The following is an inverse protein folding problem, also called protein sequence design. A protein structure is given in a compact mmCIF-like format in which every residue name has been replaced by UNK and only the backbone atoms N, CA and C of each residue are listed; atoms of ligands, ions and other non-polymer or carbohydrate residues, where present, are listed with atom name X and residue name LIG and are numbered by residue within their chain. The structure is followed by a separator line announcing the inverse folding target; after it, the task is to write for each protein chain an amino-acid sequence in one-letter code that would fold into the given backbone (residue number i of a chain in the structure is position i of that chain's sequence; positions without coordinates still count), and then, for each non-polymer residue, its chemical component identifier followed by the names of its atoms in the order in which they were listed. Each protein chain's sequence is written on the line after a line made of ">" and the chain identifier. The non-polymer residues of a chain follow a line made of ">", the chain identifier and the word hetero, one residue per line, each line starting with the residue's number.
data_IF_388914720273
#
_entry.id   IF_388914720273
#
_cell.length_a   1.000
_cell.length_b   1.000
_cell.length_c   1.000
_cell.angle_alpha   90.00
_cell.angle_beta   90.00
_cell.angle_gamma   90.00
#
_symmetry.space_group_name_H-M   'P 1'
#
loop_
_entity.id
_entity.type
_entity.pdbx_description
1 polymer ?
#
# COMPACT_ATOMS: atom_id res chain seq x y z
N UNK A 1 7.54 -20.21 -11.24
CA UNK A 1 5.99 -20.15 -10.24
C UNK A 1 6.43 -19.54 -9.22
N UNK A 2 7.30 -19.91 -8.30
CA UNK A 2 7.75 -18.83 -6.99
C UNK A 2 7.85 -17.30 -7.41
N UNK A 3 8.76 -17.28 -8.35
CA UNK A 3 8.65 -15.78 -8.46
C UNK A 3 7.71 -14.39 -9.20
N UNK A 4 7.05 -15.54 -9.84
CA UNK A 4 5.60 -15.05 -10.10
C UNK A 4 4.61 -14.64 -9.47
N UNK A 5 4.97 -15.42 -8.35
CA UNK A 5 3.96 -15.35 -6.92
C UNK A 5 4.15 -14.33 -6.03
N UNK A 6 5.73 -14.39 -5.96
CA UNK A 6 5.89 -12.90 -5.29
C UNK A 6 5.57 -11.83 -5.50
N UNK A 7 5.62 -11.95 -7.38
CA UNK A 7 5.60 -10.64 -8.07
C UNK A 7 4.00 -10.30 -7.88
N UNK A 8 3.20 -10.88 -7.79
CA UNK A 8 1.85 -10.99 -8.05
C UNK A 8 1.19 -10.40 -6.77
N UNK A 9 1.59 -10.77 -5.67
CA UNK A 9 1.55 -10.58 -4.12
C UNK A 9 2.51 -9.25 -3.70
N UNK A 10 3.40 -8.82 -4.09
CA UNK A 10 3.95 -7.46 -4.20
C UNK A 10 3.43 -6.31 -4.96
N UNK A 11 2.14 -6.84 -5.97
CA UNK A 11 1.71 -5.89 -6.57
C UNK A 11 0.69 -5.21 -5.95
N UNK A 12 0.13 -6.36 -5.34
CA UNK A 12 -1.29 -5.56 -4.68
C UNK A 12 -0.43 -4.86 -2.92
N UNK A 13 0.21 -5.68 -2.31
CA UNK A 13 0.68 -5.18 -1.59
C UNK A 13 2.13 -4.06 -1.33
N UNK A 14 2.39 -3.83 -2.59
CA UNK A 14 3.76 -2.69 -3.02
C UNK A 14 3.58 -1.44 -2.81
N UNK A 15 4.52 -0.83 -2.71
CA UNK A 15 5.11 0.45 -2.78
C UNK A 15 4.08 1.47 -3.86
N UNK A 16 3.56 2.42 -3.36
CA UNK A 16 3.20 3.52 -4.64
C UNK A 16 4.29 4.01 -5.40
N UNK A 17 4.59 3.55 -6.94
CA UNK A 17 5.32 4.63 -7.96
C UNK A 17 5.15 5.98 -7.63
N UNK A 18 5.73 6.77 -7.59
CA UNK A 18 5.53 8.10 -7.40
C UNK A 18 6.18 8.81 -8.68
N UNK A 19 7.60 8.09 -9.41
CA UNK A 19 8.09 9.14 -10.25
C UNK A 19 9.17 8.28 -10.95
N UNK A 20 9.39 8.47 -12.22
CA UNK A 20 10.51 7.64 -12.92
C UNK A 20 11.49 8.57 -13.01
N UNK A 21 12.38 8.37 -12.94
CA UNK A 21 13.88 8.81 -13.14
C UNK A 21 14.43 9.32 -14.51
N UNK A 22 15.09 10.01 -14.50
CA UNK A 22 15.38 10.89 -16.26
C UNK A 22 16.34 9.12 -17.14
N UNK A 23 16.32 8.77 -17.61
CA UNK A 23 16.97 7.53 -18.08
C UNK A 23 17.74 8.48 -19.17
N UNK A 24 18.96 8.89 -19.44
CA UNK A 24 19.61 9.23 -20.92
C UNK A 24 18.37 10.39 -21.81
N UNK A 25 18.10 9.50 -22.49
CA UNK A 25 17.47 10.70 -23.93
C UNK A 25 15.88 10.27 -23.24
N UNK A 26 15.25 9.68 -22.69
CA UNK A 26 13.47 9.23 -22.18
C UNK A 26 14.20 10.29 -20.75
N UNK A 27 13.42 11.21 -21.10
CA UNK A 27 12.68 12.53 -20.20
C UNK A 27 12.03 11.74 -18.94
N UNK A 28 12.42 12.25 -17.41
CA UNK A 28 11.69 11.37 -16.42
C UNK A 28 9.97 11.74 -16.30
N UNK A 29 9.32 11.13 -16.17
CA UNK A 29 7.84 11.59 -15.65
C UNK A 29 6.99 11.40 -14.67
N UNK A 30 6.17 11.82 -14.09
CA UNK A 30 5.93 11.59 -13.23
C UNK A 30 4.24 10.74 -13.48
N UNK A 31 4.18 9.19 -12.31
CA UNK A 31 3.64 8.73 -12.60
C UNK A 31 2.02 9.03 -12.34
N UNK A 32 1.75 8.26 -13.27
CA UNK A 32 -0.02 8.76 -13.75
C UNK A 32 -1.08 7.48 -13.40
N UNK A 33 -1.43 7.89 -12.13
CA UNK A 33 -2.32 6.25 -12.11
C UNK A 33 -4.34 6.37 -12.81
N UNK A 34 -4.30 5.27 -13.12
CA UNK A 34 -5.39 4.89 -13.98
C UNK A 34 -6.45 5.48 -12.73
N UNK A 35 -7.82 5.46 -13.59
CA UNK A 35 -8.67 5.96 -13.14
C UNK A 35 -9.40 5.33 -12.09
N UNK A 36 -8.82 3.82 -11.90
CA UNK A 36 -9.10 2.85 -11.11
C UNK A 36 -8.32 2.65 -9.82
N UNK A 37 -6.87 3.36 -10.24
CA UNK A 37 -6.41 2.99 -9.26
C UNK A 37 -6.73 4.68 -8.51
N UNK A 38 -6.65 5.55 -9.14
CA UNK A 38 -7.36 7.01 -8.33
C UNK A 38 -8.16 7.07 -7.78
N UNK A 39 -9.59 5.99 -8.13
CA UNK A 39 -10.63 5.84 -7.32
C UNK A 39 -10.79 4.77 -6.10
N UNK A 40 -10.11 3.96 -5.97
CA UNK A 40 -9.81 3.09 -5.21
C UNK A 40 -8.43 3.74 -3.95
N UNK A 41 -7.82 4.50 -4.35
CA UNK A 41 -6.95 5.46 -3.24
C UNK A 41 -7.80 6.31 -2.91
N UNK A 42 -8.87 6.85 -3.33
CA UNK A 42 -10.12 8.01 -2.59
C UNK A 42 -11.04 7.09 -1.44
N UNK A 43 -11.29 6.22 -2.08
CA UNK A 43 -11.57 5.69 -1.20
C UNK A 43 -10.80 4.96 0.38
N UNK A 44 -10.01 4.62 0.04
CA UNK A 44 -9.36 4.05 1.19
C UNK A 44 -9.09 5.01 1.95
N UNK A 45 -8.35 6.45 1.09
CA UNK A 45 -8.18 7.66 2.03
C UNK A 45 -9.19 7.89 2.67
N UNK A 46 -10.70 8.60 2.00
CA UNK A 46 -11.59 8.50 3.08
C UNK A 46 -11.89 7.77 4.27
N UNK A 47 -11.92 6.38 4.21
CA UNK A 47 -12.19 5.43 5.17
C UNK A 47 -11.14 5.69 6.57
N UNK A 48 -9.67 5.93 5.94
CA UNK A 48 -9.00 5.54 6.92
C UNK A 48 -9.07 7.24 8.04
N UNK A 49 -9.42 8.19 7.08
CA UNK A 49 -9.56 9.43 7.44
C UNK A 49 -11.12 9.61 8.48
N UNK A 50 -12.19 8.98 7.77
CA UNK A 50 -13.17 8.72 8.86
C UNK A 50 -12.58 8.07 10.24
N UNK A 51 -11.96 6.72 9.82
CA UNK A 51 -11.20 6.14 11.23
C UNK A 51 -10.73 6.98 12.16
N UNK A 52 -9.53 7.36 11.54
CA UNK A 52 -9.16 8.51 12.30
C UNK A 52 -9.65 9.35 13.27
N UNK A 53 -10.92 10.29 12.34
CA UNK A 53 -11.58 10.83 13.11
C UNK A 53 -12.52 10.67 14.03
N UNK A 54 -13.47 9.18 13.70
CA UNK A 54 -14.01 8.20 14.79
C UNK A 54 -12.93 7.96 16.05
N UNK A 55 -11.83 7.81 15.72
CA UNK A 55 -10.72 7.75 16.86
C UNK A 55 -11.14 8.91 17.80
N UNK A 56 -10.40 9.89 17.09
CA UNK A 56 -10.55 11.26 17.92
C UNK A 56 -11.31 11.56 18.51
N UNK A 57 -12.85 11.79 17.91
CA UNK A 57 -13.80 11.49 18.28
C UNK A 57 -14.68 10.66 19.66
N UNK A 58 -13.75 9.41 19.67
CA UNK A 58 -13.81 8.19 20.57
C UNK A 58 -15.07 8.57 22.01
N UNK A 59 -14.68 9.27 22.90
CA UNK A 59 -15.87 9.74 23.76
C UNK A 59 -16.92 10.22 23.24
N UNK A 60 -16.90 10.91 22.42
CA UNK A 60 -18.76 11.60 21.94
C UNK A 60 -19.23 10.22 21.35
N UNK A 61 -18.59 9.50 20.38
CA UNK A 61 -18.98 8.09 19.89
C UNK A 61 -19.79 7.78 20.68
N UNK A 62 -18.66 6.65 21.70
CA UNK A 62 -18.86 6.11 22.87
C UNK A 62 -20.34 5.93 23.48
N UNK A 63 -20.20 7.61 23.79
CA UNK A 63 -21.81 7.95 24.92
C UNK A 63 -22.78 7.92 23.81
N UNK A 64 -22.54 8.77 22.68
CA UNK A 64 -23.91 8.32 22.02
C UNK A 64 -23.84 6.42 21.26
N UNK A 65 -23.45 6.22 21.49
CA UNK A 65 -23.29 4.32 21.10
C UNK A 65 -24.16 3.68 22.70
N UNK A 66 -23.86 4.03 23.47
CA UNK A 66 -23.97 4.05 24.82
C UNK A 66 -25.43 3.93 25.00
N UNK A 67 -26.23 5.36 24.89
CA UNK A 67 -27.58 6.12 25.16
C UNK A 67 -28.10 5.46 23.88
N UNK A 68 -27.76 4.87 22.64
CA UNK A 68 -28.56 4.28 21.89
C UNK A 68 -28.75 2.72 22.14
N UNK A 69 -28.21 1.85 22.77
CA UNK A 69 -28.26 0.93 23.22
C UNK A 69 -27.84 0.02 22.46
N UNK A 70 -26.90 0.09 21.18
CA UNK A 70 -25.90 -0.49 20.49
C UNK A 70 -25.36 -1.79 21.07
N UNK A 71 -25.28 -1.52 22.79
CA UNK A 71 -24.90 -2.68 23.03
C UNK A 71 -25.97 -3.84 23.86
N UNK A 72 -27.15 -3.96 23.32
CA UNK A 72 -27.56 -5.27 23.04
C UNK A 72 -27.63 -6.16 21.54
N UNK A 73 -28.02 -7.45 22.08
CA UNK A 73 -27.82 -8.25 21.10
C UNK A 73 -28.20 -7.91 19.78
N UNK A 74 -29.43 -7.06 18.99
CA UNK A 74 -29.65 -6.31 18.38
C UNK A 74 -28.87 -5.41 17.63
N UNK A 75 -28.70 -4.80 18.80
CA UNK A 75 -27.81 -3.58 18.55
C UNK A 75 -26.26 -4.10 17.59
N UNK A 76 -25.67 -4.84 18.25
CA UNK A 76 -24.36 -5.82 18.29
C UNK A 76 -24.82 -6.18 16.73
N UNK A 77 -25.70 -6.82 16.30
CA UNK A 77 -26.58 -7.53 15.06
C UNK A 77 -26.69 -6.04 14.09
N UNK A 78 -26.72 -4.93 14.21
CA UNK A 78 -26.93 -3.93 13.23
C UNK A 78 -25.81 -3.25 12.91
N UNK A 79 -24.84 -3.07 14.05
CA UNK A 79 -23.29 -2.97 14.10
C UNK A 79 -22.21 -4.03 13.32
N UNK A 80 -22.55 -5.23 13.74
CA UNK A 80 -21.67 -6.12 12.40
C UNK A 80 -21.59 -6.02 11.48
N UNK A 81 -23.59 -5.92 10.48
CA UNK A 81 -23.73 -5.49 9.36
C UNK A 81 -23.01 -4.47 8.78
N UNK A 82 -23.08 -3.14 9.80
CA UNK A 82 -22.30 -1.91 9.30
C UNK A 82 -21.06 -2.02 8.68
N UNK A 83 -20.10 -3.32 9.55
CA UNK A 83 -18.81 -3.42 10.11
C UNK A 83 -18.54 -4.18 8.61
N UNK A 84 -19.18 -4.88 8.28
CA UNK A 84 -18.80 -6.29 7.38
C UNK A 84 -19.38 -5.65 5.96
N UNK A 85 -20.49 -4.58 5.55
CA UNK A 85 -20.52 -3.46 4.52
C UNK A 85 -19.47 -2.93 4.14
N UNK A 86 -18.93 -2.11 5.30
CA UNK A 86 -17.29 -1.25 5.05
C UNK A 86 -16.43 -2.16 5.14
N UNK A 87 -16.26 -3.32 5.25
CA UNK A 87 -14.98 -4.23 4.76
C UNK A 87 -15.05 -4.87 3.86
N UNK A 88 -16.23 -5.09 3.10
CA UNK A 88 -16.86 -5.53 1.67
C UNK A 88 -16.12 -4.28 0.70
N UNK A 89 -16.41 -3.07 1.33
CA UNK A 89 -16.04 -1.58 0.16
C UNK A 89 -14.43 -1.97 0.26
N UNK A 90 -14.20 -1.31 1.66
CA UNK A 90 -13.06 -1.55 1.43
C UNK A 90 -12.05 -2.85 0.73
N UNK A 91 -12.37 -3.92 0.52
CA UNK A 91 -12.21 -5.36 -0.19
C UNK A 91 -12.21 -4.96 -1.32
N UNK A 92 -13.26 -4.43 -1.57
CA UNK A 92 -13.59 -3.97 -3.55
C UNK A 92 -12.54 -3.17 -3.65
N UNK A 93 -12.34 -2.13 -3.08
CA UNK A 93 -11.32 -0.72 -3.27
C UNK A 93 -9.88 -1.72 -3.83
N UNK A 94 -9.43 -2.06 -2.89
CA UNK A 94 -7.86 -3.28 -2.39
C UNK A 94 -7.82 -3.91 -3.70
N UNK A 95 -9.09 -4.56 -4.03
CA UNK A 95 -8.74 -6.00 -5.28
C UNK A 95 -9.28 -4.66 -6.38
N UNK A 96 -9.61 -3.51 -6.48
CA UNK A 96 -9.59 -2.02 -7.70
C UNK A 96 -8.28 -2.16 -7.77
N UNK A 97 -7.15 -1.45 -6.57
CA UNK A 97 -6.13 -1.07 -6.74
C UNK A 97 -5.20 -1.91 -7.29
N UNK A 98 -5.42 -3.60 -7.13
CA UNK A 98 -4.65 -4.64 -7.41
C UNK A 98 -4.77 -4.57 -9.08
N UNK A 99 -5.78 -4.39 -9.38
CA UNK A 99 -5.93 -4.59 -11.30
C UNK A 99 -5.69 -3.39 -11.47
N UNK A 100 -5.41 -1.92 -11.28
CA UNK A 100 -5.22 -1.12 -11.90
C UNK A 100 -3.82 -1.25 -11.93
N UNK A 101 -3.24 -0.98 -10.83
CA UNK A 101 -1.70 -1.36 -10.95
C UNK A 101 -0.86 -2.76 -11.89
N UNK A 102 -2.00 -3.77 -12.29
CA UNK A 102 -1.68 -5.10 -12.89
C UNK A 102 -1.67 -4.12 -14.59
N UNK A 103 -2.77 -2.91 -14.55
CA UNK A 103 -3.20 -2.79 -16.17
C UNK A 103 -2.08 -1.67 -16.52
N UNK A 104 -1.29 -1.12 -15.56
CA UNK A 104 -0.32 -0.48 -15.88
C UNK A 104 1.00 -0.80 -16.40
N UNK A 105 1.49 -0.79 -17.48
CA UNK A 105 2.94 -0.97 -17.84
C UNK A 105 4.10 -0.85 -17.57
N UNK A 106 4.66 0.51 -16.90
CA UNK A 106 5.14 1.06 -15.66
C UNK A 106 5.42 0.60 -14.34
N UNK A 107 4.42 0.24 -13.94
CA UNK A 107 3.72 -0.13 -12.36
C UNK A 107 4.75 -1.78 -12.83
N UNK A 108 4.35 -2.30 -13.72
CA UNK A 108 4.91 -3.85 -14.21
C UNK A 108 6.34 -3.92 -14.72
N UNK A 109 6.71 -2.94 -14.68
CA UNK A 109 8.17 -3.05 -15.13
C UNK A 109 8.80 -2.77 -13.65
N UNK A 110 8.38 -1.22 -12.83
CA UNK A 110 8.88 -1.43 -11.65
C UNK A 110 8.79 -2.46 -10.46
N UNK A 111 8.10 -3.16 -10.44
CA UNK A 111 7.81 -3.95 -9.84
C UNK A 111 8.74 -5.24 -9.95
N UNK A 112 8.91 -5.93 -11.06
CA UNK A 112 9.84 -7.06 -11.92
C UNK A 112 11.33 -6.03 -10.74
N UNK A 113 11.91 -4.86 -11.14
CA UNK A 113 12.91 -4.84 -10.58
C UNK A 113 12.91 -4.47 -9.21
N UNK A 114 11.86 -3.76 -8.72
CA UNK A 114 11.61 -4.27 -6.71
C UNK A 114 12.17 -5.75 -6.25
N UNK A 115 11.03 -6.35 -7.09
CA UNK A 115 11.75 -8.22 -6.69
C UNK A 115 12.67 -9.08 -6.88
N UNK A 116 13.34 -8.31 -7.99
CA UNK A 116 14.72 -8.76 -8.11
C UNK A 116 15.63 -8.20 -7.20
N UNK A 117 15.59 -7.22 -7.29
CA UNK A 117 16.58 -6.10 -5.94
C UNK A 117 16.32 -6.33 -4.61
N UNK A 118 15.56 -6.84 -3.99
CA UNK A 118 15.07 -7.78 -2.67
C UNK A 118 15.31 -9.07 -2.60
N UNK A 119 14.92 -10.13 -3.89
CA UNK A 119 15.46 -10.99 -3.74
C UNK A 119 16.94 -11.24 -3.74
N UNK A 120 17.84 -10.46 -4.75
CA UNK A 120 19.51 -10.37 -4.97
C UNK A 120 19.71 -8.65 -4.81
N UNK A 121 20.13 -8.57 -3.62
CA UNK A 121 20.70 -6.90 -3.29
C UNK A 121 22.08 -7.08 -3.61
N UNK A 122 21.97 -6.44 -5.49
CA UNK A 122 23.67 -6.42 -5.83
C UNK A 122 23.38 -5.01 -6.11
N UNK A 123 24.83 -4.23 -6.69
CA UNK A 123 25.14 -2.78 -6.79
C UNK A 123 24.26 -2.21 -8.17
N UNK A 124 24.16 -4.10 -8.97
CA UNK A 124 23.94 -3.07 -10.30
C UNK A 124 21.91 -3.11 -10.18
N UNK A 125 21.04 -4.09 -9.44
CA UNK A 125 20.03 -4.53 -8.90
C UNK A 125 19.20 -3.10 -8.87
N UNK A 126 20.12 -2.28 -7.73
CA UNK A 126 20.29 -1.13 -6.55
C UNK A 126 20.25 0.24 -7.52
N UNK A 127 20.92 0.60 -8.42
CA UNK A 127 21.25 1.35 -9.40
C UNK A 127 19.96 1.13 -10.46
N UNK A 128 19.39 -0.19 -10.75
CA UNK A 128 17.97 -0.11 -11.38
C UNK A 128 16.69 0.56 -11.23
N UNK A 129 16.52 0.42 -9.36
CA UNK A 129 16.06 0.25 -8.34
C UNK A 129 16.04 1.93 -8.18
N UNK A 130 17.00 2.91 -7.86
CA UNK A 130 17.37 3.84 -7.69
C UNK A 130 16.86 4.95 -9.04
N UNK A 131 16.46 4.30 -10.09
CA UNK A 131 15.85 4.80 -11.24
C UNK A 131 14.48 5.15 -10.92
N UNK A 132 13.48 4.74 -9.84
CA UNK A 132 12.49 4.88 -9.59
C UNK A 132 12.33 5.38 -8.31
N UNK A 133 11.53 6.48 -7.93
CA UNK A 133 11.21 7.18 -7.07
C UNK A 133 9.56 6.59 -6.26
N UNK A 134 9.78 5.50 -5.04
CA UNK A 134 8.77 5.06 -4.41
C UNK A 134 8.64 5.41 -3.02
N UNK A 135 6.85 4.60 -2.40
CA UNK A 135 7.16 4.63 -0.89
C UNK A 135 8.69 4.02 0.37
N UNK A 136 8.98 5.33 0.71
CA UNK A 136 10.67 4.85 1.39
C UNK A 136 10.14 3.82 2.32
N UNK A 137 9.04 3.62 2.78
CA UNK A 137 9.15 1.79 3.17
C UNK A 137 9.48 0.71 2.57
N UNK A 138 9.25 0.67 1.15
CA UNK A 138 9.58 -0.07 0.13
C UNK A 138 11.12 -0.66 0.05
N UNK A 139 11.45 0.36 0.64
CA UNK A 139 13.60 0.67 -0.07
C UNK A 139 13.94 -0.57 1.21
N UNK A 140 15.04 -1.27 0.39
CA UNK A 140 15.67 -2.19 1.00
C UNK A 140 16.57 -1.77 1.96
N UNK A 141 16.83 -2.56 2.48
CA UNK A 141 17.86 -1.92 4.21
C UNK A 141 18.94 -2.32 3.19
N UNK A 142 19.85 -1.21 3.38
CA UNK A 142 21.57 -1.58 2.96
C UNK A 142 22.21 -1.61 4.31
N UNK A 143 21.52 -1.04 6.18
CA UNK A 143 22.53 -1.12 6.59
C UNK A 143 22.48 -2.97 7.08
N UNK A 144 23.92 -3.67 7.19
CA UNK A 144 23.78 -4.18 8.27
C UNK A 144 25.21 -4.32 8.90
N UNK A 145 24.41 -4.55 10.20
CA UNK A 145 25.83 -4.33 11.29
C UNK A 145 26.82 -5.69 11.58
N UNK A 146 27.89 -5.35 11.28
CA UNK A 146 29.03 -6.56 11.44
C UNK A 146 29.49 -6.19 12.66
N UNK A 147 29.27 -7.38 13.67
CA UNK A 147 30.34 -7.62 15.20
C UNK A 147 31.34 -7.50 15.01
N UNK A 148 31.79 -8.29 13.91
CA UNK A 148 33.73 -7.97 14.00
C UNK A 148 34.35 -7.14 14.28
N UNK A 149 33.88 -5.64 14.11
CA UNK A 149 34.23 -4.60 13.76
C UNK A 149 34.20 -3.70 15.14
N UNK A 150 33.55 -4.12 16.17
CA UNK A 150 33.50 -3.26 17.43
C UNK A 150 34.69 -3.83 18.91
N UNK A 151 35.49 -4.58 18.44
CA UNK A 151 36.42 -5.19 19.27
C UNK A 151 37.97 -4.55 19.14
N UNK A 152 37.65 -3.53 18.21
CA UNK A 152 38.94 -3.06 18.15
C UNK A 152 39.39 -1.24 18.93
#
# INVERSE_FOLDING_TARGET
>A
MAEVASTTAWTFYGPRLLRIMRRGDIQGHVYQPNFLESLSDRIVHVLRTAFGATYWCSPVVAVMMYRRGYFNVEGVQSLSKMALSLFAVYALAFFFRGVGRLSNADYRMFIGTFVQARNNPCVRTREELAKYDFEFWGWPVDFKWDSAGADG
#
